data_IF_008990989908
#
_entry.id   IF_008990989908
#
_cell.length_a   1.000
_cell.length_b   1.000
_cell.length_c   1.000
_cell.angle_alpha   90.00
_cell.angle_beta   90.00
_cell.angle_gamma   90.00
#
_symmetry.space_group_name_H-M   'P 1'
#
loop_
_entity.id
_entity.type
_entity.pdbx_description
1 polymer ?
#
# COMPACT_ATOMS: atom_id res chain seq x y z
N UNK A 1 45.88 20.53 16.97
CA UNK A 1 44.70 21.08 17.25
C UNK A 1 44.11 20.99 15.65
N UNK A 2 43.53 19.67 15.03
CA UNK A 2 42.61 19.69 13.84
C UNK A 2 41.32 19.51 14.25
N UNK A 3 40.56 20.09 14.53
CA UNK A 3 39.07 19.90 14.54
C UNK A 3 38.49 19.00 13.37
N UNK A 4 38.23 17.46 13.84
CA UNK A 4 37.40 16.42 12.80
C UNK A 4 36.10 17.14 12.87
N UNK A 5 35.84 18.21 11.94
CA UNK A 5 34.33 18.87 11.71
C UNK A 5 33.55 17.52 11.75
N UNK A 6 32.73 17.47 12.92
CA UNK A 6 31.14 16.90 13.02
C UNK A 6 30.60 17.14 11.62
N UNK A 7 30.59 16.96 11.12
CA UNK A 7 29.75 16.84 9.75
C UNK A 7 28.88 16.00 9.60
N UNK A 8 27.62 16.28 10.72
CA UNK A 8 26.43 15.26 10.31
C UNK A 8 26.07 13.68 10.53
N UNK A 9 26.39 13.61 11.66
CA UNK A 9 25.18 12.38 11.93
C UNK A 9 24.26 12.30 12.08
N UNK A 10 23.74 12.58 10.93
CA UNK A 10 22.20 12.90 10.79
C UNK A 10 22.00 11.53 11.34
N UNK A 11 21.12 11.28 12.76
CA UNK A 11 20.57 10.40 12.79
C UNK A 11 20.57 9.03 12.24
N UNK A 12 21.53 8.01 13.00
CA UNK A 12 21.92 6.97 12.27
C UNK A 12 20.81 5.93 12.08
N UNK A 13 19.84 5.99 13.17
CA UNK A 13 18.29 5.52 13.31
C UNK A 13 17.40 5.62 12.12
N UNK A 14 17.57 6.36 11.32
CA UNK A 14 17.01 6.66 10.22
C UNK A 14 17.74 5.78 8.92
N UNK A 15 18.56 4.91 9.23
CA UNK A 15 19.28 4.09 7.71
C UNK A 15 18.53 3.45 7.58
N UNK A 16 17.73 2.55 8.84
CA UNK A 16 16.73 1.78 8.55
C UNK A 16 15.37 1.54 8.27
N UNK A 17 14.97 3.26 8.22
CA UNK A 17 13.71 3.54 7.71
C UNK A 17 12.93 3.36 6.24
N UNK A 18 12.04 2.89 5.56
CA UNK A 18 11.53 2.67 4.66
C UNK A 18 11.01 3.43 4.25
N UNK A 19 10.53 4.51 3.44
CA UNK A 19 9.96 5.34 3.16
C UNK A 19 9.06 4.93 2.10
N UNK A 20 7.43 5.41 2.29
CA UNK A 20 6.59 4.83 1.68
C UNK A 20 5.68 5.70 1.25
N UNK A 21 4.68 5.80 0.24
CA UNK A 21 3.47 6.59 -0.35
C UNK A 21 2.45 5.58 -0.16
N UNK A 22 1.48 6.22 0.76
CA UNK A 22 0.54 5.51 1.20
C UNK A 22 -0.67 6.26 0.28
N UNK A 23 -1.73 5.36 -0.32
CA UNK A 23 -3.02 5.89 -0.84
C UNK A 23 -3.72 4.77 -0.66
N UNK A 24 -4.92 4.83 -0.76
CA UNK A 24 -6.40 4.23 -0.44
C UNK A 24 -6.78 3.46 -2.11
N UNK A 25 -6.56 2.54 -1.69
CA UNK A 25 -7.30 0.88 -2.90
C UNK A 25 -7.67 2.42 -3.39
N UNK A 26 -7.11 1.70 -4.84
CA UNK A 26 -8.30 2.83 -6.15
C UNK A 26 -8.23 4.55 -6.45
N UNK A 27 -7.65 4.61 -5.09
CA UNK A 27 -7.22 6.58 -5.27
C UNK A 27 -5.56 6.40 -5.63
N UNK A 28 -5.26 7.05 -6.83
CA UNK A 28 -3.79 7.11 -6.52
C UNK A 28 -3.39 8.24 -6.64
N UNK A 29 -3.82 9.65 -6.40
CA UNK A 29 -3.88 10.72 -6.36
C UNK A 29 -3.84 11.31 -4.81
N UNK A 30 -2.96 12.14 -4.29
CA UNK A 30 -2.26 12.76 -2.71
C UNK A 30 -2.72 11.92 -1.58
N UNK A 31 -1.54 10.88 -2.13
CA UNK A 31 -0.91 10.13 -1.36
C UNK A 31 -0.09 10.89 -0.26
N UNK A 32 0.29 9.75 0.56
CA UNK A 32 0.69 10.27 2.12
C UNK A 32 2.00 9.48 2.56
N UNK A 33 3.17 10.42 2.69
CA UNK A 33 4.38 9.89 3.03
C UNK A 33 4.43 9.48 4.67
N UNK A 34 4.90 8.16 4.31
CA UNK A 34 4.97 7.34 5.65
C UNK A 34 6.46 6.45 5.99
N UNK A 35 6.82 6.61 7.11
CA UNK A 35 8.39 6.18 6.99
C UNK A 35 7.79 4.64 7.90
N UNK A 36 8.74 3.45 7.83
CA UNK A 36 8.29 2.06 8.36
C UNK A 36 9.26 1.62 9.27
N UNK A 37 9.36 1.53 10.18
CA UNK A 37 9.89 1.39 11.33
C UNK A 37 10.52 -0.46 10.95
N UNK A 38 11.88 -1.10 11.12
CA UNK A 38 12.21 -2.30 10.94
C UNK A 38 11.31 -3.30 11.98
N UNK A 39 10.97 -2.59 13.28
CA UNK A 39 10.49 -3.48 14.22
C UNK A 39 8.97 -3.68 14.11
N UNK A 40 7.70 -3.20 12.92
CA UNK A 40 6.97 -3.05 12.20
C UNK A 40 6.61 -4.24 11.39
N UNK A 41 5.48 -4.95 12.50
CA UNK A 41 4.89 -6.15 11.50
C UNK A 41 3.60 -5.28 11.02
N UNK A 42 2.91 -6.28 9.65
CA UNK A 42 1.76 -5.58 8.72
C UNK A 42 0.91 -5.04 9.69
N UNK A 43 0.92 -5.16 11.14
CA UNK A 43 -0.38 -5.44 11.72
C UNK A 43 -0.38 -3.57 12.32
N UNK A 44 0.93 -3.74 13.05
CA UNK A 44 1.51 -2.43 13.41
C UNK A 44 1.66 -1.16 12.06
N UNK A 45 1.77 -1.57 11.10
CA UNK A 45 1.90 -0.74 10.10
C UNK A 45 0.03 0.04 9.79
N UNK A 46 -0.51 -0.82 9.38
CA UNK A 46 -2.21 -1.07 9.11
C UNK A 46 -2.56 0.24 10.20
N UNK A 47 -2.33 -0.10 11.48
CA UNK A 47 -3.18 0.53 13.00
C UNK A 47 -2.70 1.94 12.54
N UNK A 48 -1.11 2.60 12.24
CA UNK A 48 -0.42 3.39 12.09
C UNK A 48 -0.81 4.32 10.85
N UNK A 49 -1.10 3.17 9.19
CA UNK A 49 -1.44 4.14 8.21
C UNK A 49 -2.48 4.33 8.02
N UNK A 50 -3.65 3.50 8.60
CA UNK A 50 -4.97 3.96 8.36
C UNK A 50 -5.61 5.73 8.42
N UNK A 51 -5.39 6.13 9.99
CA UNK A 51 -5.54 7.37 10.14
C UNK A 51 -4.56 8.19 9.31
N UNK A 52 -4.13 8.22 8.76
CA UNK A 52 -3.22 8.98 8.28
C UNK A 52 -3.63 9.75 6.62
N UNK A 53 -4.50 8.60 5.97
CA UNK A 53 -5.67 8.44 5.14
C UNK A 53 -6.83 9.13 5.48
N UNK A 54 -7.42 9.37 6.68
CA UNK A 54 -8.71 9.39 6.94
C UNK A 54 -9.57 8.53 7.10
N UNK A 55 -8.71 7.13 7.09
CA UNK A 55 -9.74 6.03 7.18
C UNK A 55 -10.08 5.73 8.72
N UNK A 56 -11.11 5.25 9.14
CA UNK A 56 -11.42 4.50 10.08
C UNK A 56 -10.48 3.80 10.44
N UNK A 57 -10.02 3.15 11.94
CA UNK A 57 -9.44 2.45 12.60
C UNK A 57 -9.78 0.61 12.06
N UNK A 58 -10.88 0.86 11.64
CA UNK A 58 -12.18 -0.38 11.04
C UNK A 58 -11.25 -0.49 9.55
N UNK A 59 -10.97 0.21 9.05
CA UNK A 59 -11.11 -0.12 7.20
C UNK A 59 -9.87 -0.61 6.36
N UNK A 60 -8.64 -0.32 7.36
CA UNK A 60 -7.24 -1.04 6.64
C UNK A 60 -6.88 -2.23 7.32
N UNK A 61 -7.89 -3.24 6.74
CA UNK A 61 -7.34 -4.85 6.83
C UNK A 61 -5.87 -5.16 6.08
N UNK A 62 -5.88 -4.80 4.82
CA UNK A 62 -5.21 -5.45 3.96
C UNK A 62 -4.55 -4.44 3.23
N UNK A 63 -3.20 -4.78 2.53
CA UNK A 63 -2.54 -3.99 1.94
C UNK A 63 -1.90 -4.07 0.51
N UNK A 64 -1.68 -3.26 -0.40
CA UNK A 64 -0.83 -3.83 -1.96
C UNK A 64 -0.25 -3.14 -2.23
N UNK A 65 0.78 -3.69 -2.80
CA UNK A 65 1.93 -2.74 -3.59
C UNK A 65 1.70 -2.02 -4.83
N UNK A 66 2.11 -1.80 -5.61
CA UNK A 66 1.84 -0.80 -6.68
C UNK A 66 1.67 -2.06 -8.13
N UNK A 67 2.17 -3.23 -8.15
CA UNK A 67 2.13 -4.19 -8.37
C UNK A 67 0.81 -5.04 -8.26
N UNK A 68 -0.05 -4.55 -7.51
CA UNK A 68 -1.18 -5.28 -6.89
C UNK A 68 -1.07 -6.74 -5.97
N UNK A 69 0.40 -7.10 -5.62
CA UNK A 69 0.49 -8.10 -4.83
C UNK A 69 0.41 -7.39 -3.19
N UNK A 70 -0.15 -8.73 -2.77
CA UNK A 70 -0.57 -8.13 -1.12
C UNK A 70 0.88 -8.26 -0.59
N UNK A 71 0.92 -7.44 0.18
CA UNK A 71 1.79 -7.15 1.25
C UNK A 71 1.40 -7.75 2.66
N UNK A 72 1.91 -9.14 2.63
CA UNK A 72 1.53 -10.27 3.54
C UNK A 72 2.83 -9.54 5.12
N UNK A 73 4.11 -9.07 4.79
CA UNK A 73 5.11 -8.94 5.26
C UNK A 73 5.48 -7.53 4.89
N UNK A 74 6.50 -6.56 6.04
CA UNK A 74 7.07 -5.45 5.52
C UNK A 74 8.38 -5.91 5.10
N UNK A 75 8.85 -6.84 5.50
CA UNK A 75 10.22 -7.43 4.60
C UNK A 75 10.55 -6.98 3.40
N UNK A 76 9.03 -7.27 2.37
CA UNK A 76 8.66 -7.56 1.20
C UNK A 76 8.60 -5.83 0.64
N UNK A 77 8.67 -4.45 1.35
CA UNK A 77 8.32 -3.21 0.86
C UNK A 77 9.31 -3.14 0.63
N UNK A 78 9.86 -2.32 -0.61
CA UNK A 78 10.56 -1.90 -0.58
C UNK A 78 11.09 0.11 -0.66
N UNK A 79 11.73 0.76 -0.46
CA UNK A 79 12.08 2.48 -0.20
C UNK A 79 11.91 2.46 -1.29
N UNK A 80 10.70 3.72 -0.94
CA UNK A 80 9.93 4.45 -2.38
C UNK A 80 8.44 3.92 -2.70
N UNK A 81 8.95 2.84 -2.17
CA UNK A 81 7.16 1.99 -2.81
C UNK A 81 6.28 2.96 -2.74
N UNK A 82 4.62 2.64 -3.29
CA UNK A 82 3.45 2.44 -3.14
C UNK A 82 3.14 2.04 -2.71
N UNK A 83 2.47 2.06 -1.50
CA UNK A 83 1.05 1.16 -0.80
C UNK A 83 -0.48 1.59 -1.27
N UNK A 84 -1.08 0.59 -1.12
CA UNK A 84 -2.42 0.67 -1.05
C UNK A 84 -3.03 0.02 -0.16
N UNK A 85 -3.94 0.85 0.75
CA UNK A 85 -4.70 -0.03 2.18
C UNK A 85 -6.29 0.02 1.61
N UNK A 86 -6.62 -1.00 1.80
CA UNK A 86 -7.78 -2.01 1.47
C UNK A 86 -8.42 -2.07 2.58
N UNK A 87 -10.16 -2.06 2.70
CA UNK A 87 -10.55 -2.96 3.73
C UNK A 87 -10.60 -4.18 3.22
N UNK A 88 -11.67 -5.36 4.57
CA UNK A 88 -11.32 -6.54 4.32
C UNK A 88 -12.39 -7.42 3.17
N UNK A 89 -11.56 -7.71 2.52
CA UNK A 89 -12.45 -8.32 1.73
C UNK A 89 -12.24 -7.61 -0.12
N UNK A 90 -12.09 -6.72 -0.04
CA UNK A 90 -11.74 -5.66 -0.98
C UNK A 90 -10.70 -6.34 -1.82
N UNK A 91 -10.83 -5.94 -3.71
CA UNK A 91 -9.89 -6.33 -4.21
C UNK A 91 -9.23 -5.48 -4.71
N UNK A 92 -8.03 -5.47 -5.00
CA UNK A 92 -7.19 -4.00 -5.28
C UNK A 92 -7.45 -3.50 -7.01
N UNK A 93 -7.50 -2.28 -6.73
CA UNK A 93 -8.03 -1.12 -7.63
C UNK A 93 -6.95 -1.04 -8.02
N UNK A 94 -6.49 -1.23 -9.56
CA UNK A 94 -5.22 -0.62 -10.25
C UNK A 94 -5.55 0.52 -10.77
N UNK A 95 -4.56 1.74 -10.88
CA UNK A 95 -5.37 2.87 -11.71
C UNK A 95 -5.23 2.86 -12.84
N UNK A 96 -6.22 2.45 -13.57
CA UNK A 96 -7.47 2.41 -14.84
C UNK A 96 -8.08 1.04 -15.03
N UNK A 97 -8.20 0.51 -13.27
CA UNK A 97 -9.31 -0.85 -13.61
C UNK A 97 -10.29 0.01 -12.12
N UNK A 98 -11.01 0.83 -12.90
CA UNK A 98 -12.26 0.93 -12.47
C UNK A 98 -13.09 0.16 -12.57
N UNK A 99 -13.66 -0.52 -11.44
CA UNK A 99 -13.77 -2.06 -11.50
C UNK A 99 -15.52 -1.46 -12.31
N UNK A 100 -15.39 -1.66 -13.82
CA UNK A 100 -16.55 -1.06 -15.04
C UNK A 100 -16.63 -2.18 -15.80
N UNK A 101 -15.73 -3.97 -15.00
CA UNK A 101 -16.39 -4.72 -15.59
C UNK A 101 -16.38 -6.13 -14.85
N UNK A 102 -17.91 -6.11 -14.60
CA UNK A 102 -18.93 -6.75 -14.16
C UNK A 102 -19.00 -7.00 -15.45
N UNK A 103 -18.06 -8.17 -15.96
CA UNK A 103 -18.71 -8.92 -17.10
C UNK A 103 -19.95 -9.70 -16.79
N UNK A 104 -20.71 -9.81 -17.18
CA UNK A 104 -22.10 -10.36 -17.12
C UNK A 104 -21.75 -10.90 -18.51
N UNK A 105 -20.50 -12.20 -18.57
CA UNK A 105 -20.54 -13.32 -19.38
C UNK A 105 -21.95 -14.15 -19.32
N UNK A 106 -23.28 -13.34 -19.60
CA UNK A 106 -24.18 -14.07 -20.64
C UNK A 106 -23.55 -15.47 -21.54
N UNK A 107 -22.84 -16.46 -21.14
CA UNK A 107 -22.92 -17.71 -21.53
C UNK A 107 -24.56 -17.72 -22.42
N UNK A 108 -24.79 -16.93 -23.44
CA UNK A 108 -26.20 -17.81 -24.25
C UNK A 108 -25.62 -18.67 -25.04
N UNK A 109 -25.79 -19.97 -24.75
CA UNK A 109 -24.82 -21.37 -25.06
C UNK A 109 -25.95 -21.16 -26.71
N UNK A 110 -26.06 -21.82 -27.55
CA UNK A 110 -26.25 -21.40 -28.77
C UNK A 110 -26.80 -22.78 -29.01
N UNK A 111 -28.06 -22.81 -28.94
CA UNK A 111 -28.87 -23.85 -28.56
C UNK A 111 -29.95 -24.24 -30.03
N UNK A 112 -29.70 -25.54 -31.26
CA UNK A 112 -30.30 -25.86 -31.54
C UNK A 112 -31.16 -25.51 -32.72
N UNK A 113 -31.38 -26.23 -33.68
CA UNK A 113 -31.95 -25.98 -34.98
C UNK A 113 -33.13 -26.59 -34.74
N UNK A 114 -34.17 -25.92 -35.70
CA UNK A 114 -35.67 -26.83 -36.10
C UNK A 114 -35.67 -26.48 -37.70
#
# INVERSE_FOLDING_TARGET
>A
MHGLDAFAFGDLSRINEKKVTLNVNGVFENGKVMYIKDEWDLRAFLREAGPRLGLDRAGADRCFNSDGVEVTDMVMVDDGEHLFLAAAGDEFLAPGFTGEESGDYRDEGGGGGG
#
